data_IF_729005130308
#
_entry.id   IF_729005130308
#
_cell.length_a   1.000
_cell.length_b   1.000
_cell.length_c   1.000
_cell.angle_alpha   90.00
_cell.angle_beta   90.00
_cell.angle_gamma   90.00
#
_symmetry.space_group_name_H-M   'P 1'
#
loop_
_entity.id
_entity.type
_entity.pdbx_description
1 polymer ?
#
# COMPACT_ATOMS: atom_id res chain seq x y z
N UNK A 1 4.19 -27.38 14.21
CA UNK A 1 4.25 -26.15 13.95
C UNK A 1 4.77 -25.27 13.76
N UNK A 2 5.37 -24.60 12.26
CA UNK A 2 6.05 -23.72 12.24
C UNK A 2 5.39 -22.28 12.06
N UNK A 3 5.39 -21.70 13.63
CA UNK A 3 5.20 -20.64 13.52
C UNK A 3 6.48 -19.38 12.87
N UNK A 4 6.42 -19.11 11.26
CA UNK A 4 7.01 -18.34 11.02
C UNK A 4 6.39 -17.25 11.11
N UNK A 5 6.44 -16.26 11.89
CA UNK A 5 5.90 -14.88 12.00
C UNK A 5 7.28 -14.35 10.92
N UNK A 6 7.81 -14.20 9.55
CA UNK A 6 8.33 -13.42 8.73
C UNK A 6 8.01 -12.02 9.49
N UNK A 7 9.28 -11.34 10.08
CA UNK A 7 8.91 -10.39 10.39
C UNK A 7 8.84 -9.23 9.12
N UNK A 8 8.02 -8.54 8.92
CA UNK A 8 7.76 -7.05 7.85
C UNK A 8 9.64 -6.91 7.69
N UNK A 9 10.02 -6.65 8.70
CA UNK A 9 11.49 -6.24 8.39
C UNK A 9 12.53 -6.97 7.35
N UNK A 10 11.75 -7.95 7.18
CA UNK A 10 13.60 -9.40 6.30
C UNK A 10 12.84 -8.80 5.12
N UNK A 11 11.59 -7.86 4.54
CA UNK A 11 11.58 -7.12 3.16
C UNK A 11 12.05 -5.79 3.07
N UNK A 12 13.02 -5.60 3.70
CA UNK A 12 13.92 -4.08 3.60
C UNK A 12 14.47 -3.88 2.94
N UNK A 13 15.14 -5.19 2.57
CA UNK A 13 16.18 -5.05 1.60
C UNK A 13 15.67 -5.17 0.22
N UNK A 14 14.48 -5.85 -0.29
CA UNK A 14 13.52 -5.80 -1.27
C UNK A 14 13.13 -4.61 -1.58
N UNK A 15 12.74 -3.64 -0.44
CA UNK A 15 11.61 -2.24 -0.18
C UNK A 15 12.41 -1.44 -1.10
N UNK A 16 14.12 -1.34 -0.61
CA UNK A 16 15.24 -0.61 -1.28
C UNK A 16 16.09 -0.90 -2.51
N UNK A 17 15.78 -2.08 -3.05
CA UNK A 17 16.10 -3.02 -4.11
C UNK A 17 16.09 -1.65 -5.89
N UNK A 18 17.17 -1.53 -6.18
CA UNK A 18 17.33 -0.99 -7.71
C UNK A 18 16.93 -1.84 -8.56
N UNK A 19 16.08 -3.29 -8.41
CA UNK A 19 15.35 -3.99 -8.92
C UNK A 19 13.42 -3.32 -9.00
N UNK A 20 13.43 -2.78 -9.56
CA UNK A 20 11.44 -2.41 -9.48
C UNK A 20 10.40 -3.66 -9.42
N UNK A 21 10.76 -4.74 -10.09
CA UNK A 21 10.17 -6.22 -9.65
C UNK A 21 10.02 -6.39 -8.19
N UNK A 22 11.22 -6.27 -7.61
CA UNK A 22 11.45 -6.87 -5.86
C UNK A 22 10.69 -5.94 -5.21
N UNK A 23 10.98 -4.76 -5.66
CA UNK A 23 10.19 -3.60 -4.64
C UNK A 23 8.51 -3.83 -4.66
N UNK A 24 8.12 -3.76 -5.83
CA UNK A 24 6.66 -4.64 -6.37
C UNK A 24 6.33 -5.84 -5.42
N UNK A 25 7.13 -6.70 -5.42
CA UNK A 25 6.42 -7.70 -4.60
C UNK A 25 6.51 -7.56 -3.52
N UNK A 26 6.74 -6.85 -2.71
CA UNK A 26 6.89 -6.69 -1.03
C UNK A 26 5.07 -5.99 -1.13
N UNK A 27 4.90 -4.67 -1.24
CA UNK A 27 3.20 -4.81 -0.98
C UNK A 27 2.23 -6.02 -1.84
N UNK A 28 2.89 -6.60 -3.14
CA UNK A 28 1.86 -7.62 -2.92
C UNK A 28 1.71 -8.74 -1.93
N UNK A 29 3.15 -9.17 -1.79
CA UNK A 29 2.80 -10.18 -1.05
C UNK A 29 2.24 -10.13 0.50
N UNK A 30 2.21 -8.74 0.81
CA UNK A 30 1.37 -8.16 2.02
C UNK A 30 -0.01 -8.12 1.29
N UNK A 31 -0.57 -8.39 0.84
CA UNK A 31 -2.12 -8.51 0.99
C UNK A 31 -2.43 -9.77 1.18
N UNK A 32 -1.56 -11.28 0.88
CA UNK A 32 -1.93 -12.47 1.76
C UNK A 32 -1.66 -12.26 3.00
N UNK A 33 -0.66 -11.44 3.99
CA UNK A 33 -0.43 -11.38 4.95
C UNK A 33 -1.31 -10.53 6.00
N UNK A 34 -1.55 -9.24 5.56
CA UNK A 34 -2.99 -8.90 5.97
C UNK A 34 -4.34 -9.69 6.19
N UNK A 35 -4.44 -10.39 4.89
CA UNK A 35 -6.07 -10.84 4.97
C UNK A 35 -5.76 -12.26 6.06
N UNK A 36 -4.06 -12.70 6.50
CA UNK A 36 -4.25 -14.25 7.48
C UNK A 36 -3.79 -13.75 9.22
N UNK A 37 -2.99 -12.81 9.17
CA UNK A 37 -2.38 -12.39 10.47
C UNK A 37 -3.50 -11.43 11.14
N UNK A 38 -4.51 -10.09 10.33
CA UNK A 38 -4.81 -9.39 10.77
C UNK A 38 -3.95 -8.49 11.58
N UNK A 39 -2.79 -8.17 11.36
CA UNK A 39 -1.50 -7.30 11.57
C UNK A 39 -2.14 -5.98 11.91
N UNK A 40 -1.38 -5.28 12.73
CA UNK A 40 -1.10 -3.88 13.08
C UNK A 40 -1.03 -3.36 11.75
N UNK A 41 -2.38 -2.28 11.09
CA UNK A 41 -2.22 -1.75 9.97
C UNK A 41 -1.18 -0.51 9.70
N UNK A 42 -0.84 -0.01 11.27
CA UNK A 42 -0.34 1.55 11.20
C UNK A 42 1.15 1.09 11.17
N UNK A 43 1.57 -0.06 11.40
CA UNK A 43 3.09 -0.49 11.60
C UNK A 43 3.18 -0.96 9.68
N UNK A 44 2.42 -1.87 9.28
CA UNK A 44 2.36 -2.05 7.62
C UNK A 44 2.57 -1.14 6.90
N UNK A 45 1.62 0.22 7.03
CA UNK A 45 1.97 1.39 6.36
C UNK A 45 3.19 2.19 6.46
N UNK A 46 3.66 1.88 7.77
CA UNK A 46 4.93 2.94 7.94
C UNK A 46 5.87 2.07 6.90
N UNK A 47 5.91 0.90 7.10
CA UNK A 47 7.11 -0.29 6.85
C UNK A 47 6.75 0.28 5.07
N UNK A 48 5.85 0.01 4.32
CA UNK A 48 5.61 0.05 3.20
C UNK A 48 5.41 1.94 2.21
N UNK A 49 5.45 2.53 3.33
CA UNK A 49 5.64 4.50 3.17
C UNK A 49 6.29 4.51 2.29
N UNK A 50 7.56 4.05 2.22
CA UNK A 50 8.56 4.72 0.89
C UNK A 50 7.97 4.26 -0.25
N UNK A 51 7.46 3.42 -0.86
CA UNK A 51 6.94 2.77 -2.24
C UNK A 51 5.71 4.04 -2.75
N UNK A 52 5.11 4.78 -1.43
CA UNK A 52 4.43 6.00 -2.08
C UNK A 52 4.73 6.90 -2.72
N UNK A 53 6.40 6.89 -2.84
CA UNK A 53 6.79 7.74 -3.85
C UNK A 53 7.86 7.19 -5.11
N UNK A 54 7.57 6.19 -5.26
CA UNK A 54 8.41 5.37 -5.83
C UNK A 54 8.39 5.85 -7.36
N UNK A 55 9.51 6.53 -8.19
CA UNK A 55 9.32 6.27 -9.66
C UNK A 55 8.37 5.26 -10.58
N UNK A 56 8.65 4.12 -9.97
CA UNK A 56 8.92 2.91 -11.34
C UNK A 56 6.88 2.89 -11.31
N UNK A 57 6.41 2.46 -12.28
CA UNK A 57 4.84 2.76 -12.10
C UNK A 57 4.44 1.20 -12.05
N UNK A 58 5.30 -0.16 -12.68
CA UNK A 58 4.93 -1.26 -11.78
C UNK A 58 5.15 -1.40 -9.95
N UNK A 59 5.94 -0.50 -9.40
CA UNK A 59 5.85 -0.69 -7.78
C UNK A 59 4.34 0.13 -7.47
N UNK A 60 4.38 1.31 -8.21
CA UNK A 60 2.72 1.76 -7.76
C UNK A 60 1.61 1.38 -8.17
N UNK A 61 1.42 0.44 -9.37
CA UNK A 61 0.50 -0.50 -9.34
C UNK A 61 0.02 -1.37 -8.34
N UNK A 62 1.88 -1.74 -7.65
CA UNK A 62 1.94 -3.00 -6.49
C UNK A 62 1.42 -2.58 -5.12
N UNK A 63 1.80 -1.06 -5.19
CA UNK A 63 1.27 -0.28 -3.26
C UNK A 63 -0.29 -0.15 -3.76
N UNK A 64 -0.80 0.25 -5.03
CA UNK A 64 -1.89 0.73 -4.80
C UNK A 64 -2.83 -0.57 -4.95
N UNK A 65 -2.46 -1.76 -5.23
CA UNK A 65 -3.11 -3.03 -5.53
C UNK A 65 -2.75 -3.40 -3.92
N UNK A 66 -2.27 -3.19 -2.81
CA UNK A 66 -2.05 -2.96 -1.57
C UNK A 66 -3.29 -2.42 -0.92
N UNK A 67 -3.40 -1.34 -1.17
CA UNK A 67 -4.51 -0.44 -0.39
C UNK A 67 -5.89 -0.76 -0.69
N UNK A 68 -5.96 -0.67 -2.37
CA UNK A 68 -7.53 -1.31 -2.13
C UNK A 68 -7.92 -2.33 -1.62
N UNK A 69 -6.82 -3.70 -1.66
CA UNK A 69 -7.14 -4.81 -0.06
C UNK A 69 -7.03 -4.65 1.00
N UNK A 70 -6.52 -3.36 1.48
CA UNK A 70 -6.45 -3.02 2.52
C UNK A 70 -7.42 -2.22 3.41
N UNK A 71 -7.93 -1.37 2.23
CA UNK A 71 -9.27 -0.44 2.44
C UNK A 71 -10.65 -1.64 3.03
N UNK A 72 -10.69 -2.79 2.10
CA UNK A 72 -11.69 -3.66 2.25
C UNK A 72 -11.57 -4.40 3.74
N UNK A 73 -10.24 -4.31 4.01
CA UNK A 73 -10.36 -5.28 5.74
C UNK A 73 -10.15 -3.98 7.10
N UNK A 74 -9.52 -2.73 6.43
CA UNK A 74 -9.22 -2.00 7.51
C UNK A 74 -9.75 0.04 6.79
N UNK A 75 -10.85 -0.07 6.24
CA UNK A 75 -11.12 1.49 5.74
C UNK A 75 -10.75 2.42 6.07
N UNK A 76 -11.27 2.35 7.27
CA UNK A 76 -10.84 4.16 8.68
C UNK A 76 -9.14 4.18 8.44
N UNK A 77 -8.55 3.21 8.51
CA UNK A 77 -6.83 3.35 8.61
C UNK A 77 -6.12 3.51 7.12
N UNK A 78 -6.83 3.10 6.22
CA UNK A 78 -6.45 3.21 4.59
C UNK A 78 -6.83 4.34 4.48
N UNK A 79 -8.09 4.77 4.65
CA UNK A 79 -8.41 6.41 4.20
C UNK A 79 -7.50 7.36 4.82
N UNK A 80 -6.88 7.13 6.03
CA UNK A 80 -6.15 8.11 6.91
C UNK A 80 -4.84 8.16 6.25
N UNK A 81 -4.30 6.89 5.83
CA UNK A 81 -2.82 7.11 5.32
C UNK A 81 -3.60 7.62 3.61
N UNK A 82 -4.37 7.16 3.12
CA UNK A 82 -4.50 7.85 1.68
C UNK A 82 -4.35 9.31 1.97
N UNK A 83 -4.97 10.31 2.85
CA UNK A 83 -5.49 11.59 2.88
C UNK A 83 -3.74 12.09 3.40
N UNK A 84 -3.37 11.80 3.43
CA UNK A 84 -1.35 11.63 3.98
C UNK A 84 -0.46 12.16 2.57
N UNK A 85 -0.97 11.36 2.07
CA UNK A 85 -0.26 11.29 0.14
C UNK A 85 -1.15 11.56 -0.95
N UNK A 86 -2.13 12.39 -0.20
CA UNK A 86 -3.44 13.02 -1.40
C UNK A 86 -2.42 13.83 -2.71
N UNK A 87 -1.82 14.48 -1.64
CA UNK A 87 -1.19 15.96 -2.75
C UNK A 87 0.00 15.36 -3.37
N UNK A 88 0.75 14.61 -2.88
CA UNK A 88 2.46 14.32 -2.99
C UNK A 88 2.66 12.52 -3.52
N UNK A 89 2.00 11.75 -3.70
CA UNK A 89 2.24 10.82 -4.45
C UNK A 89 1.53 10.35 -5.98
N UNK A 90 2.33 9.83 -6.71
CA UNK A 90 1.74 9.52 -7.78
C UNK A 90 0.04 8.96 -8.05
N UNK A 91 -0.55 10.08 -8.91
CA UNK A 91 -1.97 9.64 -9.60
C UNK A 91 -2.28 7.91 -9.20
N UNK A 92 -1.40 7.37 -10.02
CA UNK A 92 -1.53 5.81 -10.33
C UNK A 92 -1.72 5.13 -9.15
N UNK A 93 -1.25 5.55 -7.88
CA UNK A 93 -1.63 4.58 -6.88
C UNK A 93 -2.86 4.84 -6.40
N UNK A 94 -3.75 6.11 -6.54
CA UNK A 94 -5.14 6.52 -6.05
C UNK A 94 -5.97 5.70 -6.89
N UNK A 95 -5.33 5.86 -8.31
CA UNK A 95 -6.67 5.38 -9.06
C UNK A 95 -6.66 3.56 -8.65
N UNK A 96 -5.76 3.25 -8.45
CA UNK A 96 -6.03 1.64 -8.03
C UNK A 96 -6.70 1.21 -6.55
N UNK A 97 -5.97 2.08 -5.79
CA UNK A 97 -6.46 2.17 -4.08
C UNK A 97 -7.99 2.35 -4.11
N UNK A 98 -8.33 3.71 -4.75
CA UNK A 98 -9.89 3.95 -4.65
C UNK A 98 -10.63 3.23 -5.72
N UNK A 99 -10.34 2.16 -6.55
CA UNK A 99 -11.05 1.69 -7.57
C UNK A 99 -12.38 1.54 -6.94
N UNK A 100 -12.82 0.56 -5.88
CA UNK A 100 -13.99 -0.17 -5.31
C UNK A 100 -14.87 0.55 -4.90
N UNK A 101 -13.67 2.28 -4.08
CA UNK A 101 -14.60 3.52 -3.86
C UNK A 101 -15.67 4.03 -4.56
N UNK A 102 -16.79 4.34 -4.02
CA UNK A 102 -18.06 5.31 -4.18
C UNK A 102 -17.62 6.46 -5.43
N UNK A 103 -17.66 7.17 -6.10
CA UNK A 103 -17.49 8.45 -7.08
C UNK A 103 -17.20 9.57 -5.87
N UNK A 104 -18.56 9.22 -4.99
CA UNK A 104 -18.15 10.70 -3.60
C UNK A 104 -17.29 10.61 -3.09
N UNK A 105 -16.78 9.25 -2.70
CA UNK A 105 -15.85 8.92 -2.07
C UNK A 105 -14.24 8.72 -2.56
N UNK A 106 -14.22 8.73 -3.74
CA UNK A 106 -13.04 8.95 -4.71
C UNK A 106 -13.02 10.38 -4.91
N UNK A 107 -13.81 11.14 -4.58
CA UNK A 107 -13.53 12.77 -4.47
C UNK A 107 -11.88 13.41 -3.53
N UNK A 108 -12.69 12.93 -2.15
CA UNK A 108 -11.93 13.52 -0.92
C UNK A 108 -10.26 12.83 -1.36
N UNK A 109 -10.39 12.17 -1.69
CA UNK A 109 -8.56 12.01 -2.12
C UNK A 109 -8.05 12.22 -3.96
N UNK A 110 -8.52 13.09 -4.26
CA UNK A 110 -7.95 14.37 -5.24
C UNK A 110 -7.49 15.55 -4.71
N UNK A 111 -6.28 15.66 -5.79
CA UNK A 111 -5.17 16.57 -5.23
C UNK A 111 -5.90 17.86 -4.87
N UNK A 112 -5.84 18.61 -3.84
CA UNK A 112 -5.63 20.01 -3.53
C UNK A 112 -4.96 21.22 -4.84
N UNK A 113 -6.14 21.90 -4.88
CA UNK A 113 -5.69 22.77 -5.99
C UNK A 113 -5.37 24.21 -5.38
#
# INVERSE_FOLDING_TARGET
MINNLIAIQNFTSWLNSQNSFQRRTVPVTFIKYIKKNKPDFKEVFHFLQPLMTDPDREVQQGIGWFLREAWKINASSTENFLLEWKNTAPRLIFQYACEKMSTENKQRFKREK
#
